data_IF_948562513457
#
_entry.id   IF_948562513457
#
_cell.length_a   1.000
_cell.length_b   1.000
_cell.length_c   1.000
_cell.angle_alpha   90.00
_cell.angle_beta   90.00
_cell.angle_gamma   90.00
#
_symmetry.space_group_name_H-M   'P 1'
#
loop_
_entity.id
_entity.type
_entity.pdbx_description
1 polymer ?
#
# COMPACT_ATOMS: atom_id res chain seq x y z
N UNK A 1 -25.01 6.91 43.59
CA UNK A 1 -23.65 7.61 43.01
C UNK A 1 -22.26 7.66 42.93
N UNK A 2 -21.52 6.80 41.89
CA UNK A 2 -21.42 7.75 40.58
C UNK A 2 -22.02 7.33 39.46
N UNK A 3 -22.77 8.07 38.68
CA UNK A 3 -22.82 7.38 37.06
C UNK A 3 -21.53 7.68 36.33
N UNK A 4 -20.90 6.99 35.58
CA UNK A 4 -20.41 6.88 34.19
C UNK A 4 -20.90 7.22 33.26
N UNK A 5 -21.31 8.44 33.01
CA UNK A 5 -21.58 9.43 32.04
C UNK A 5 -21.21 9.46 30.90
N UNK A 6 -20.68 8.59 30.00
CA UNK A 6 -19.99 8.41 28.65
C UNK A 6 -20.66 8.72 27.33
N UNK A 7 -21.53 10.05 27.18
CA UNK A 7 -21.22 10.94 26.03
C UNK A 7 -21.42 9.85 25.14
N UNK A 8 -22.96 9.90 24.91
CA UNK A 8 -23.71 10.14 23.80
C UNK A 8 -23.49 11.44 23.14
N UNK A 9 -22.56 11.48 22.62
CA UNK A 9 -21.95 12.97 21.58
C UNK A 9 -23.12 12.45 20.44
N UNK A 10 -23.84 13.95 20.15
CA UNK A 10 -24.78 13.87 18.90
C UNK A 10 -24.29 12.78 18.12
N UNK A 11 -24.42 12.15 17.38
CA UNK A 11 -24.10 11.30 16.24
C UNK A 11 -23.94 12.68 14.83
N UNK A 12 -23.15 13.19 14.65
CA UNK A 12 -22.55 14.22 13.58
C UNK A 12 -23.58 13.92 12.73
N UNK A 13 -24.20 14.77 12.11
CA UNK A 13 -25.12 14.99 10.87
C UNK A 13 -23.96 15.13 9.71
N UNK A 14 -23.66 13.57 9.43
CA UNK A 14 -22.50 13.43 8.77
C UNK A 14 -23.39 13.80 6.86
N UNK A 15 -22.29 14.27 5.47
CA UNK A 15 -22.95 14.39 4.69
C UNK A 15 -23.46 12.91 4.11
N UNK A 16 -24.13 13.03 3.40
CA UNK A 16 -24.58 12.01 2.09
C UNK A 16 -23.91 12.13 0.84
N UNK A 17 -23.35 11.34 -0.05
CA UNK A 17 -23.12 11.37 -1.61
C UNK A 17 -23.90 10.43 -2.23
N UNK A 18 -25.24 10.83 -2.21
CA UNK A 18 -26.22 9.73 -3.21
C UNK A 18 -25.31 9.66 -4.45
N UNK A 19 -25.50 8.59 -5.21
CA UNK A 19 -24.90 8.30 -6.75
C UNK A 19 -23.58 8.43 -7.13
N UNK A 20 -22.83 8.73 -5.59
CA UNK A 20 -21.23 8.68 -5.75
C UNK A 20 -20.73 7.21 -6.81
N UNK A 21 -20.11 7.56 -7.66
CA UNK A 21 -18.88 6.81 -7.93
C UNK A 21 -17.87 7.01 -7.52
N UNK A 22 -17.11 5.87 -7.27
CA UNK A 22 -15.79 5.16 -6.87
C UNK A 22 -14.64 6.04 -7.31
N UNK A 23 -14.43 6.57 -8.54
CA UNK A 23 -14.10 7.32 -9.26
C UNK A 23 -13.88 9.16 -8.38
N UNK A 24 -14.59 9.25 -7.67
CA UNK A 24 -14.91 10.74 -6.96
C UNK A 24 -13.63 10.62 -5.79
N UNK A 25 -13.15 9.59 -5.26
CA UNK A 25 -12.14 9.30 -4.51
C UNK A 25 -10.79 8.64 -4.67
N UNK A 26 -11.40 7.52 -6.08
CA UNK A 26 -10.11 6.96 -6.61
C UNK A 26 -8.79 7.61 -6.40
N UNK A 27 -7.69 7.02 -5.57
CA UNK A 27 -6.82 7.78 -6.43
C UNK A 27 -6.24 7.74 -7.62
N UNK A 28 -5.76 8.47 -8.18
CA UNK A 28 -4.70 8.23 -9.62
C UNK A 28 -4.38 7.20 -9.98
N UNK A 29 -3.52 6.96 -9.33
CA UNK A 29 -2.41 5.96 -9.19
C UNK A 29 -3.65 4.45 -9.45
N UNK A 30 -4.41 4.15 -9.07
CA UNK A 30 -5.29 3.09 -8.76
C UNK A 30 -6.26 3.31 -9.47
N UNK A 31 -6.32 4.32 -10.49
CA UNK A 31 -7.53 4.35 -11.46
C UNK A 31 -6.29 3.92 -12.72
N UNK A 32 -5.82 4.27 -12.49
CA UNK A 32 -4.48 4.09 -13.74
C UNK A 32 -3.80 2.42 -13.78
N UNK A 33 -3.99 2.08 -12.88
CA UNK A 33 -3.64 0.18 -13.19
C UNK A 33 -4.69 -0.62 -13.28
N UNK A 34 -5.94 0.16 -13.35
CA UNK A 34 -7.32 -0.64 -13.85
C UNK A 34 -7.47 -0.53 -14.91
N UNK A 35 -6.91 0.65 -15.94
CA UNK A 35 -6.81 0.84 -17.26
C UNK A 35 -5.84 -0.01 -17.92
N UNK A 36 -4.93 -0.17 -17.12
CA UNK A 36 -4.19 -0.82 -17.39
C UNK A 36 -3.61 -2.28 -17.91
N UNK A 37 -4.21 -2.84 -16.89
CA UNK A 37 -4.98 -3.73 -16.43
C UNK A 37 -5.88 -4.72 -17.65
N UNK A 38 -7.01 -4.00 -17.93
CA UNK A 38 -8.30 -4.25 -18.87
C UNK A 38 -7.32 -4.13 -20.08
N UNK A 39 -6.52 -3.18 -20.36
CA UNK A 39 -5.99 -3.48 -22.00
C UNK A 39 -4.74 -4.50 -22.32
N UNK A 40 -5.01 -5.68 -21.12
CA UNK A 40 -4.02 -6.59 -21.71
C UNK A 40 -4.96 -7.16 -22.33
N UNK A 41 -4.29 -7.73 -23.68
CA UNK A 41 -5.03 -9.25 -24.22
C UNK A 41 -4.68 -10.37 -23.47
N UNK A 42 -6.21 -11.41 -23.25
CA UNK A 42 -6.05 -12.28 -22.54
C UNK A 42 -6.40 -12.23 -20.97
N UNK A 43 -6.46 -10.99 -20.60
CA UNK A 43 -7.14 -10.41 -19.11
C UNK A 43 -7.70 -11.51 -18.61
N UNK A 44 -9.42 -11.31 -19.29
CA UNK A 44 -10.82 -11.78 -18.73
C UNK A 44 -10.34 -13.25 -19.35
N UNK A 45 -9.83 -14.09 -19.87
CA UNK A 45 -9.47 -15.22 -19.93
C UNK A 45 -8.87 -15.81 -18.39
N UNK A 46 -8.08 -15.12 -17.99
CA UNK A 46 -6.94 -15.53 -16.86
C UNK A 46 -7.66 -15.13 -15.64
N UNK A 47 -8.44 -14.09 -15.72
CA UNK A 47 -9.75 -13.60 -14.18
C UNK A 47 -10.39 -14.30 -14.31
N UNK A 48 -11.14 -15.06 -15.18
CA UNK A 48 -12.17 -16.18 -15.61
C UNK A 48 -11.81 -16.94 -14.56
N UNK A 49 -10.34 -18.05 -15.09
CA UNK A 49 -9.79 -18.76 -14.80
C UNK A 49 -9.54 -18.97 -13.30
N UNK A 50 -9.09 -17.91 -13.02
CA UNK A 50 -8.33 -17.77 -11.15
C UNK A 50 -9.71 -17.69 -10.22
N UNK A 51 -11.02 -16.74 -11.38
CA UNK A 51 -11.96 -16.60 -10.29
C UNK A 51 -12.90 -18.03 -9.91
N UNK A 52 -12.88 -19.20 -10.88
CA UNK A 52 -13.45 -20.02 -10.57
C UNK A 52 -12.70 -21.27 -9.95
N UNK A 53 -11.36 -20.85 -9.94
CA UNK A 53 -10.62 -21.80 -8.66
C UNK A 53 -10.72 -21.32 -7.37
N UNK A 54 -11.28 -20.20 -7.46
CA UNK A 54 -11.72 -18.98 -5.88
C UNK A 54 -12.49 -20.29 -5.16
N UNK A 55 -12.91 -20.42 -4.02
CA UNK A 55 -14.06 -20.98 -3.26
C UNK A 55 -14.63 -20.16 -2.67
N UNK A 56 -15.00 -19.50 -3.22
CA UNK A 56 -16.00 -18.53 -3.16
C UNK A 56 -16.67 -18.41 -1.76
N UNK A 57 -17.87 -19.62 -2.11
CA UNK A 57 -18.46 -20.36 -0.94
C UNK A 57 -17.92 -21.31 0.10
N UNK A 58 -16.67 -21.07 -0.20
CA UNK A 58 -15.82 -22.31 1.12
C UNK A 58 -15.52 -20.58 1.78
N UNK A 59 -14.80 -19.69 1.18
CA UNK A 59 -14.43 -18.50 1.96
C UNK A 59 -15.82 -18.07 3.47
N UNK A 60 -17.36 -17.70 2.27
CA UNK A 60 -18.34 -17.52 3.57
C UNK A 60 -18.56 -18.37 4.50
N UNK A 61 -18.51 -20.05 4.05
CA UNK A 61 -18.89 -20.86 4.77
C UNK A 61 -17.51 -20.63 6.25
N UNK A 62 -16.39 -20.42 5.65
CA UNK A 62 -15.37 -20.04 6.54
C UNK A 62 -15.62 -18.92 7.93
N UNK A 63 -15.86 -18.29 7.34
CA UNK A 63 -16.52 -16.98 8.31
C UNK A 63 -17.29 -17.23 9.22
N UNK A 64 -18.67 -18.36 8.01
CA UNK A 64 -19.65 -18.40 9.17
C UNK A 64 -19.28 -19.20 10.10
N UNK A 65 -18.19 -20.35 10.28
CA UNK A 65 -18.24 -21.17 11.02
C UNK A 65 -16.88 -20.60 12.27
N UNK A 66 -16.15 -19.80 11.83
CA UNK A 66 -15.16 -19.82 12.75
C UNK A 66 -15.07 -17.91 13.24
N UNK A 67 -16.05 -17.45 12.98
CA UNK A 67 -16.22 -15.57 13.45
C UNK A 67 -17.69 -15.43 13.81
N UNK A 68 -17.40 -14.30 14.59
CA UNK A 68 -19.11 -13.73 14.59
C UNK A 68 -19.60 -12.73 14.23
N UNK A 69 -20.90 -13.14 13.48
CA UNK A 69 -21.25 -11.96 12.62
C UNK A 69 -21.85 -10.76 12.99
N UNK A 70 -21.61 -9.79 12.54
CA UNK A 70 -22.73 -8.20 12.57
C UNK A 70 -23.85 -8.22 12.84
N UNK A 71 -24.42 -8.19 13.55
CA UNK A 71 -26.04 -7.95 13.10
C UNK A 71 -26.67 -6.99 14.46
N UNK A 72 -27.68 -6.67 14.21
CA UNK A 72 -28.78 -6.45 15.08
C UNK A 72 -28.35 -6.98 16.59
N UNK A 73 -28.42 -8.19 16.64
CA UNK A 73 -28.37 -8.79 17.58
C UNK A 73 -26.97 -9.06 18.51
N UNK A 74 -25.55 -8.94 17.59
CA UNK A 74 -24.34 -8.76 17.97
C UNK A 74 -23.38 -8.28 17.19
N UNK A 75 -22.67 -7.34 17.96
CA UNK A 75 -21.98 -6.08 17.59
C UNK A 75 -22.68 -4.90 16.91
N UNK A 76 -23.53 -4.62 17.44
CA UNK A 76 -24.95 -4.05 16.61
C UNK A 76 -24.36 -2.56 16.65
N UNK A 77 -23.28 -1.91 17.54
CA UNK A 77 -22.83 -0.23 17.01
C UNK A 77 -22.05 -0.76 15.73
N UNK A 78 -20.87 -1.84 15.76
CA UNK A 78 -20.69 -1.89 14.10
C UNK A 78 -21.62 -2.26 13.23
N UNK A 79 -22.53 -2.88 13.30
CA UNK A 79 -23.68 -2.63 12.43
C UNK A 79 -24.23 -1.88 12.03
N UNK A 80 -24.42 -0.82 13.00
CA UNK A 80 -24.72 0.38 12.67
C UNK A 80 -23.96 1.60 11.93
N UNK A 81 -22.39 1.34 11.95
CA UNK A 81 -21.75 1.79 11.38
C UNK A 81 -21.15 1.48 9.94
N UNK A 82 -21.73 0.04 9.35
CA UNK A 82 -21.71 -0.54 8.26
C UNK A 82 -23.05 0.05 7.56
N UNK A 83 -23.99 0.45 8.21
CA UNK A 83 -24.80 0.48 7.36
C UNK A 83 -25.11 2.18 7.20
N UNK A 84 -24.58 2.73 8.13
CA UNK A 84 -23.92 4.23 7.97
C UNK A 84 -23.34 4.30 6.81
N UNK A 85 -22.05 3.80 6.57
CA UNK A 85 -20.95 4.19 5.60
C UNK A 85 -21.16 3.45 4.44
N UNK A 86 -22.84 2.50 4.19
CA UNK A 86 -23.00 2.14 3.20
C UNK A 86 -24.23 3.09 2.57
N UNK A 87 -24.85 3.79 3.53
CA UNK A 87 -25.80 4.84 3.35
C UNK A 87 -25.26 6.13 2.75
N UNK A 88 -24.24 6.20 3.04
CA UNK A 88 -23.07 7.74 3.10
C UNK A 88 -22.58 7.34 1.40
N UNK A 89 -22.00 6.19 1.36
CA UNK A 89 -21.39 6.20 0.11
C UNK A 89 -22.49 5.82 -1.08
N UNK A 90 -23.79 5.64 -0.59
CA UNK A 90 -24.84 4.97 -1.27
C UNK A 90 -24.46 3.43 -2.18
N UNK A 91 -24.00 2.56 -1.23
CA UNK A 91 -23.96 1.75 -1.60
C UNK A 91 -25.17 0.91 -1.42
N UNK A 92 -25.92 0.08 -2.34
CA UNK A 92 -27.06 -0.78 -2.42
C UNK A 92 -26.90 -1.81 -1.57
N UNK A 93 -25.91 -2.75 -1.55
CA UNK A 93 -25.89 -3.93 -0.85
C UNK A 93 -25.29 -4.17 0.04
N UNK A 94 -25.68 -3.81 1.17
CA UNK A 94 -24.51 -3.98 2.76
C UNK A 94 -23.95 -5.58 2.70
N UNK A 95 -22.60 -5.05 2.80
CA UNK A 95 -21.90 -6.42 2.49
C UNK A 95 -21.84 -6.94 4.21
N UNK A 96 -21.95 -8.56 4.06
CA UNK A 96 -21.73 -9.13 5.65
C UNK A 96 -20.68 -8.96 6.26
N UNK A 97 -20.82 -8.41 7.44
CA UNK A 97 -19.48 -8.22 8.25
C UNK A 97 -19.21 -9.11 9.37
N UNK A 98 -17.79 -9.66 9.56
CA UNK A 98 -17.23 -10.69 10.55
C UNK A 98 -16.61 -10.22 11.69
N UNK A 99 -16.74 -10.55 13.30
CA UNK A 99 -15.61 -10.40 13.72
C UNK A 99 -14.88 -11.29 14.27
N UNK A 100 -13.50 -11.13 13.85
CA UNK A 100 -12.62 -13.02 13.92
C UNK A 100 -11.77 -12.60 15.20
N UNK A 101 -11.41 -13.79 15.80
CA UNK A 101 -10.75 -13.71 17.15
C UNK A 101 -8.89 -13.42 16.62
N UNK A 102 -8.27 -12.22 16.85
CA UNK A 102 -6.74 -12.28 16.18
C UNK A 102 -6.46 -10.97 17.16
N UNK A 103 -5.33 -10.51 17.93
CA UNK A 103 -5.65 -9.48 18.82
C UNK A 103 -4.13 -8.56 18.01
N UNK A 104 -3.98 -8.82 16.48
CA UNK A 104 -3.06 -8.19 15.64
C UNK A 104 -4.62 -7.19 15.04
N UNK A 105 -4.22 -6.24 15.09
CA UNK A 105 -5.30 -5.29 14.65
C UNK A 105 -5.60 -5.20 12.97
N UNK A 106 -6.67 -5.66 12.24
CA UNK A 106 -6.59 -5.86 10.78
C UNK A 106 -8.05 -5.26 10.79
N UNK A 107 -8.50 -5.12 8.98
CA UNK A 107 -9.69 -5.10 8.77
C UNK A 107 -9.66 -5.48 6.91
N UNK A 108 -10.49 -6.29 6.58
CA UNK A 108 -10.39 -6.66 5.21
C UNK A 108 -11.66 -6.52 4.50
N UNK A 109 -11.66 -6.09 3.27
CA UNK A 109 -12.66 -6.46 2.50
C UNK A 109 -12.33 -7.69 1.43
N UNK A 110 -12.96 -8.76 1.36
CA UNK A 110 -12.56 -9.48 0.62
C UNK A 110 -13.82 -10.48 -0.23
N UNK A 111 -14.07 -11.08 -0.93
CA UNK A 111 -14.73 -11.41 -1.80
C UNK A 111 -15.09 -11.46 -3.51
N UNK A 112 -15.64 -12.15 -4.38
CA UNK A 112 -15.79 -12.11 -5.52
C UNK A 112 -17.27 -11.08 -5.93
N UNK A 113 -18.21 -12.04 -6.14
CA UNK A 113 -19.26 -11.18 -6.64
C UNK A 113 -20.09 -10.76 -5.40
N UNK A 114 -19.98 -11.45 -3.84
CA UNK A 114 -20.88 -10.58 -2.81
C UNK A 114 -19.10 -10.27 -1.77
N UNK A 115 -19.10 -9.27 -1.50
CA UNK A 115 -18.07 -9.05 -0.79
C UNK A 115 -18.42 -9.36 0.72
N UNK A 116 -17.48 -9.21 1.71
CA UNK A 116 -17.50 -9.84 3.19
C UNK A 116 -16.23 -8.71 4.09
N UNK A 117 -16.77 -7.84 4.49
CA UNK A 117 -15.77 -7.02 5.45
C UNK A 117 -15.59 -8.51 6.79
N UNK A 118 -14.33 -8.21 7.05
CA UNK A 118 -13.73 -8.82 8.77
C UNK A 118 -12.78 -7.90 8.99
N UNK A 119 -13.12 -7.89 10.45
CA UNK A 119 -12.68 -6.99 11.56
C UNK A 119 -12.09 -7.93 12.75
N UNK A 120 -10.51 -8.03 12.78
CA UNK A 120 -10.27 -8.67 14.53
C UNK A 120 -10.53 -8.10 15.61
N UNK A 121 -10.74 -8.29 16.41
CA UNK A 121 -10.91 -8.47 17.77
C UNK A 121 -9.75 -7.19 18.11
N UNK A 122 -8.56 -7.12 17.60
CA UNK A 122 -7.53 -6.59 18.16
C UNK A 122 -7.77 -5.03 17.64
N UNK A 123 -8.34 -4.95 16.52
CA UNK A 123 -8.98 -3.91 15.78
C UNK A 123 -9.93 -2.84 16.20
N UNK A 124 -11.25 -3.76 17.12
CA UNK A 124 -12.18 -3.36 17.88
C UNK A 124 -11.92 -2.97 18.88
N UNK A 125 -10.89 -3.43 19.70
CA UNK A 125 -10.29 -3.17 20.94
C UNK A 125 -9.37 -1.42 20.81
N UNK A 126 -9.05 -1.37 20.50
CA UNK A 126 -8.09 -0.59 19.83
C UNK A 126 -8.38 0.99 19.22
N UNK A 127 -9.60 0.82 18.57
CA UNK A 127 -10.27 2.07 17.74
C UNK A 127 -11.21 2.50 18.64
N UNK A 128 -11.34 3.81 18.59
CA UNK A 128 -12.77 4.82 18.88
C UNK A 128 -13.42 4.32 18.09
N UNK A 129 -14.31 4.87 18.46
CA UNK A 129 -16.01 5.42 17.79
C UNK A 129 -15.66 6.25 16.13
N UNK A 130 -15.25 6.92 16.17
CA UNK A 130 -14.83 7.90 15.08
C UNK A 130 -13.59 7.82 14.22
N UNK A 131 -12.58 7.04 14.52
CA UNK A 131 -11.60 6.15 14.11
C UNK A 131 -11.85 5.07 13.86
N UNK A 132 -12.75 3.71 14.38
CA UNK A 132 -13.21 2.77 13.59
C UNK A 132 -14.54 3.37 12.41
N UNK A 133 -15.26 4.03 12.39
CA UNK A 133 -16.22 4.88 11.09
C UNK A 133 -14.98 5.02 10.46
N UNK A 134 -14.07 5.75 9.97
CA UNK A 134 -13.02 5.70 9.24
C UNK A 134 -12.49 4.38 8.64
N UNK A 135 -12.44 3.18 9.37
CA UNK A 135 -11.88 1.96 9.05
C UNK A 135 -13.48 1.10 8.19
N UNK A 136 -14.12 1.58 9.07
CA UNK A 136 -15.29 0.90 8.08
C UNK A 136 -15.67 1.33 6.85
N UNK A 137 -16.06 2.61 7.27
CA UNK A 137 -15.85 3.42 5.53
C UNK A 137 -14.92 3.24 4.67
N UNK A 138 -13.64 3.16 4.77
CA UNK A 138 -12.78 2.10 4.42
C UNK A 138 -12.62 1.30 3.75
N UNK A 139 -13.21 0.17 4.49
CA UNK A 139 -13.28 -1.06 3.73
C UNK A 139 -14.65 -1.27 2.97
N UNK A 140 -15.84 -0.43 3.03
CA UNK A 140 -17.09 -0.09 2.03
C UNK A 140 -16.34 0.38 1.10
N UNK A 141 -15.33 1.70 1.21
CA UNK A 141 -15.01 1.97 -0.17
C UNK A 141 -14.05 0.77 -0.72
N UNK A 142 -13.62 0.02 -0.29
CA UNK A 142 -13.07 -0.85 -0.90
C UNK A 142 -13.96 -2.22 -1.72
N UNK A 143 -15.56 -2.08 -1.30
CA UNK A 143 -16.44 -2.53 -1.88
C UNK A 143 -17.20 -2.41 -2.85
N UNK A 144 -17.20 -1.01 -2.57
CA UNK A 144 -17.62 -0.02 -3.74
C UNK A 144 -17.16 0.01 -5.26
N UNK A 145 -15.45 0.22 -4.78
CA UNK A 145 -14.55 0.36 -5.47
C UNK A 145 -14.03 -1.04 -6.47
N UNK A 146 -14.67 -2.03 -6.08
CA UNK A 146 -14.58 -3.84 -6.81
C UNK A 146 -13.06 -4.23 -6.08
N UNK A 147 -12.61 -3.58 -5.01
CA UNK A 147 -11.32 -4.08 -4.65
C UNK A 147 -11.09 -5.39 -4.26
N UNK A 148 -12.22 -5.66 -3.81
CA UNK A 148 -12.52 -7.06 -2.82
C UNK A 148 -11.80 -8.57 -3.88
N UNK A 149 -11.84 -8.19 -4.89
CA UNK A 149 -11.86 -9.02 -6.03
C UNK A 149 -10.28 -9.56 -5.84
N UNK A 150 -9.75 -8.37 -6.22
CA UNK A 150 -7.90 -8.13 -6.53
C UNK A 150 -7.40 -8.27 -4.88
N UNK A 151 -7.99 -8.12 -3.99
CA UNK A 151 -7.63 -8.51 -2.66
C UNK A 151 -8.19 -10.19 -2.56
N UNK A 152 -9.55 -10.56 -3.08
CA UNK A 152 -8.86 -12.09 -2.41
C UNK A 152 -8.12 -12.80 -3.67
N UNK A 153 -8.35 -12.21 -4.91
CA UNK A 153 -6.87 -12.98 -5.81
C UNK A 153 -5.62 -13.06 -5.41
N UNK A 154 -5.28 -11.56 -4.60
CA UNK A 154 -4.19 -11.55 -4.39
C UNK A 154 -3.48 -12.50 -2.88
N UNK A 155 -4.50 -12.93 -1.64
CA UNK A 155 -4.49 -13.57 -0.72
C UNK A 155 -4.33 -15.03 -1.19
N UNK A 156 -5.04 -15.28 -2.41
CA UNK A 156 -4.98 -16.77 -2.81
C UNK A 156 -3.75 -17.11 -3.79
N UNK A 157 -2.88 -16.07 -4.42
CA UNK A 157 -2.07 -16.09 -4.97
C UNK A 157 -0.68 -16.46 -4.34
N UNK A 158 -0.57 -15.24 -2.97
CA UNK A 158 0.47 -15.30 -2.11
C UNK A 158 0.47 -16.71 -1.16
N UNK A 159 -1.16 -17.03 -0.91
CA UNK A 159 -0.65 -18.76 -0.55
C UNK A 159 -0.38 -19.72 -1.56
N UNK A 160 -1.21 -19.77 -2.50
CA UNK A 160 -0.22 -20.51 -4.00
C UNK A 160 0.88 -20.56 -4.10
N UNK A 161 1.74 -19.23 -3.84
CA UNK A 161 3.07 -18.89 -4.15
C UNK A 161 4.30 -19.64 -2.94
N UNK A 162 3.72 -19.71 -1.86
CA UNK A 162 4.38 -20.17 -0.89
C UNK A 162 4.04 -22.18 -0.82
N UNK A 163 2.88 -22.12 -0.95
CA UNK A 163 2.99 -23.68 -1.37
C UNK A 163 3.92 -24.54 -2.73
N UNK A 164 3.93 -23.54 -3.12
CA UNK A 164 4.82 -24.09 -4.56
C UNK A 164 6.10 -23.69 -4.63
N UNK A 165 6.84 -22.63 -3.77
CA UNK A 165 8.15 -22.04 -3.31
C UNK A 165 8.86 -23.23 -3.51
N UNK A 166 8.94 -24.42 -3.67
CA UNK A 166 9.90 -25.56 -3.80
C UNK A 166 10.20 -26.00 -5.28
N UNK A 167 9.33 -25.57 -6.25
CA UNK A 167 9.62 -25.85 -7.42
C UNK A 167 10.29 -24.99 -8.12
N UNK A 168 11.52 -25.12 -8.89
CA UNK A 168 12.68 -24.46 -9.44
C UNK A 168 11.34 -23.54 -10.41
N UNK A 169 12.07 -22.27 -10.66
CA UNK A 169 12.08 -21.37 -11.75
C UNK A 169 10.27 -21.04 -11.77
N UNK A 170 9.52 -22.16 -11.19
CA UNK A 170 7.66 -21.77 -11.32
C UNK A 170 7.70 -21.09 -10.09
N UNK A 171 7.94 -20.38 -9.27
CA UNK A 171 7.73 -19.09 -8.66
C UNK A 171 7.96 -17.22 -9.06
N UNK A 172 8.80 -17.72 -9.87
CA UNK A 172 9.46 -16.79 -10.80
C UNK A 172 7.81 -15.40 -11.25
N UNK A 173 7.10 -16.56 -12.34
CA UNK A 173 5.76 -15.48 -13.17
C UNK A 173 4.68 -15.54 -12.10
N UNK A 174 4.53 -16.23 -10.83
CA UNK A 174 3.82 -15.89 -9.35
C UNK A 174 4.05 -15.23 -8.89
N UNK A 175 5.21 -14.48 -8.78
CA UNK A 175 6.07 -13.66 -7.85
C UNK A 175 5.74 -12.62 -8.70
N UNK A 176 6.29 -12.57 -9.77
CA UNK A 176 6.22 -10.90 -10.98
C UNK A 176 4.24 -10.68 -10.89
N UNK A 177 3.10 -11.44 -10.78
CA UNK A 177 2.08 -11.37 -10.85
C UNK A 177 1.99 -10.53 -8.84
N UNK A 178 1.87 -11.47 -8.11
CA UNK A 178 2.00 -11.23 -6.84
C UNK A 178 2.38 -9.80 -6.40
N UNK A 179 3.99 -9.80 -7.35
CA UNK A 179 4.24 -8.12 -6.86
C UNK A 179 3.35 -6.79 -7.42
N UNK A 180 3.46 -6.82 -9.03
CA UNK A 180 2.06 -6.19 -9.72
C UNK A 180 0.85 -6.28 -8.54
N UNK A 181 0.10 -6.89 -8.18
CA UNK A 181 -0.95 -7.15 -7.29
C UNK A 181 -1.07 -6.57 -6.43
N UNK A 182 0.83 -6.39 -5.26
CA UNK A 182 0.80 -5.97 -4.12
C UNK A 182 0.74 -4.56 -4.45
N UNK A 183 1.56 -3.98 -5.28
CA UNK A 183 1.59 -2.34 -5.69
C UNK A 183 0.25 -1.94 -6.05
N UNK A 184 -0.50 -2.29 -6.65
CA UNK A 184 -1.66 -2.30 -6.93
C UNK A 184 -2.31 -2.01 -5.87
N UNK A 185 -2.61 -2.99 -5.36
CA UNK A 185 -3.28 -2.88 -3.61
C UNK A 185 -2.82 -1.75 -3.08
N UNK A 186 -1.85 -1.74 -2.62
CA UNK A 186 -0.95 -0.84 -2.03
C UNK A 186 -1.74 0.94 -2.79
N UNK A 187 -2.00 1.11 -3.76
CA UNK A 187 -2.68 2.02 -4.53
C UNK A 187 -4.27 2.18 -4.25
N UNK A 188 -4.67 1.19 -4.11
CA UNK A 188 -5.74 1.05 -3.79
C UNK A 188 -6.73 1.42 -2.33
N UNK A 189 -5.16 0.82 -1.24
CA UNK A 189 -5.06 1.46 0.01
C UNK A 189 -5.62 3.45 0.15
N UNK A 190 -4.85 3.40 -0.49
CA UNK A 190 -5.03 5.34 -0.86
C UNK A 190 -6.74 5.98 -1.37
N UNK A 191 -7.09 4.94 -2.17
CA UNK A 191 -8.23 5.43 -2.35
C UNK A 191 -9.15 5.18 -1.37
N UNK A 192 -8.85 4.22 -0.52
CA UNK A 192 -9.87 3.54 0.66
C UNK A 192 -9.72 4.33 1.52
N UNK A 193 -8.64 5.01 1.95
CA UNK A 193 -8.76 5.72 2.76
C UNK A 193 -9.22 7.17 2.54
N UNK A 194 -9.37 7.77 1.20
CA UNK A 194 -10.31 8.74 1.19
C UNK A 194 -11.98 8.36 1.29
N UNK A 195 -12.23 7.43 1.02
CA UNK A 195 -13.63 6.75 1.04
C UNK A 195 -14.13 6.67 2.68
N UNK A 196 -12.29 6.28 3.77
CA UNK A 196 -12.91 6.63 5.01
C UNK A 196 -13.23 7.86 5.54
N UNK A 197 -12.68 8.69 5.01
CA UNK A 197 -12.73 9.95 5.59
C UNK A 197 -13.60 11.06 4.99
N UNK A 198 -13.99 10.56 3.51
CA UNK A 198 -15.68 10.76 3.24
C UNK A 198 -16.77 10.40 4.32
N UNK A 199 -16.81 8.89 4.68
CA UNK A 199 -17.78 8.40 5.76
C UNK A 199 -17.25 8.74 7.06
N UNK A 200 -16.22 9.39 7.29
CA UNK A 200 -15.74 9.66 8.92
C UNK A 200 -16.23 10.76 9.24
N UNK A 201 -16.29 11.81 8.05
CA UNK A 201 -15.94 13.18 7.94
C UNK A 201 -15.13 14.22 9.02
N UNK A 202 -14.23 13.23 9.77
CA UNK A 202 -13.11 13.93 11.13
C UNK A 202 -11.85 13.50 10.39
N UNK A 203 -11.06 14.51 9.95
CA UNK A 203 -9.60 14.65 9.48
C UNK A 203 -8.86 13.67 10.43
N UNK A 204 -9.37 14.52 11.67
CA UNK A 204 -8.44 14.04 13.14
C UNK A 204 -8.51 12.83 13.53
N UNK A 205 -9.98 12.25 13.13
CA UNK A 205 -9.65 11.04 13.38
C UNK A 205 -9.18 10.05 12.66
N UNK A 206 -9.25 10.38 11.33
CA UNK A 206 -8.61 9.50 10.49
C UNK A 206 -7.30 9.22 10.09
N UNK A 207 -6.63 10.47 10.75
CA UNK A 207 -4.91 10.20 11.26
C UNK A 207 -5.22 9.96 12.48
N UNK A 208 -5.95 10.25 13.49
CA UNK A 208 -5.55 9.57 14.72
C UNK A 208 -5.59 7.54 14.85
N UNK A 209 -6.33 7.62 14.06
CA UNK A 209 -6.65 5.74 13.51
C UNK A 209 -5.57 5.11 12.77
N UNK A 210 -5.37 6.01 11.73
CA UNK A 210 -3.55 5.33 10.97
C UNK A 210 -2.51 5.18 12.43
N UNK A 211 -2.43 6.61 13.24
CA UNK A 211 -1.31 7.00 13.88
C UNK A 211 -1.75 5.37 15.26
N UNK A 212 -2.48 4.91 15.57
CA UNK A 212 -2.65 3.97 16.56
C UNK A 212 -2.18 2.55 15.86
N UNK A 213 -2.85 2.81 14.39
CA UNK A 213 -2.50 1.10 13.90
C UNK A 213 -0.75 1.36 13.79
N UNK A 214 -0.29 2.23 13.48
CA UNK A 214 1.19 2.31 13.79
C UNK A 214 1.84 2.03 15.17
N UNK A 215 1.22 2.64 16.42
CA UNK A 215 1.44 3.26 18.18
C UNK A 215 1.05 2.31 19.05
N UNK A 216 -0.31 1.50 18.97
CA UNK A 216 -1.22 1.42 20.00
C UNK A 216 -2.07 2.22 20.65
N UNK A 217 -2.34 2.27 21.37
CA UNK A 217 -3.73 2.95 22.06
C UNK A 217 -2.85 3.96 23.13
N UNK A 218 -2.05 4.39 22.86
CA UNK A 218 -1.46 5.24 23.79
C UNK A 218 -1.52 6.90 23.92
N UNK A 219 -2.92 7.63 23.42
CA UNK A 219 -2.99 8.35 23.03
C UNK A 219 -2.42 9.89 23.76
N UNK A 220 -2.15 9.64 25.19
CA UNK A 220 -1.87 10.48 25.51
C UNK A 220 -0.33 10.51 25.93
N UNK A 221 0.69 10.01 25.19
CA UNK A 221 2.06 10.26 24.95
C UNK A 221 1.75 10.62 23.21
N UNK A 222 0.90 10.25 23.00
CA UNK A 222 0.88 10.47 21.29
C UNK A 222 0.51 12.09 20.82
N UNK A 223 0.59 12.22 19.17
CA UNK A 223 1.07 13.55 19.15
C UNK A 223 0.31 13.12 17.37
N UNK A 224 -1.29 13.42 16.90
CA UNK A 224 -0.86 13.44 15.12
C UNK A 224 -0.04 14.17 14.37
N UNK A 225 0.52 15.92 15.02
CA UNK A 225 0.75 16.44 14.04
C UNK A 225 2.41 16.04 14.20
N UNK A 226 2.75 15.52 15.20
CA UNK A 226 4.16 14.98 14.91
C UNK A 226 4.36 13.45 14.46
N UNK A 227 3.19 12.70 14.05
CA UNK A 227 3.48 11.56 13.48
C UNK A 227 3.34 12.50 12.05
N UNK A 228 2.58 13.28 11.47
CA UNK A 228 2.45 14.01 10.34
C UNK A 228 4.00 14.56 9.79
N UNK A 229 4.50 15.43 11.17
CA UNK A 229 6.36 15.59 10.76
C UNK A 229 7.26 14.18 10.50
N UNK A 230 6.73 13.11 11.34
CA UNK A 230 7.69 12.00 10.71
C UNK A 230 7.44 11.83 9.53
N UNK A 231 6.24 11.86 8.92
CA UNK A 231 6.30 11.41 7.70
C UNK A 231 6.53 12.27 6.71
N UNK A 232 6.40 13.98 6.54
CA UNK A 232 7.51 14.32 6.38
C UNK A 232 8.91 14.61 6.14
N UNK A 233 9.70 14.05 7.59
CA UNK A 233 10.63 13.48 7.27
C UNK A 233 11.47 12.50 6.62
N UNK A 234 10.46 11.21 6.71
CA UNK A 234 10.56 9.66 6.08
C UNK A 234 10.27 10.41 4.73
N UNK A 235 9.39 11.05 4.13
CA UNK A 235 9.66 11.98 2.55
C UNK A 235 10.88 12.20 2.07
N UNK A 236 11.32 13.27 2.90
CA UNK A 236 12.74 14.13 2.59
C UNK A 236 13.90 13.01 2.90
N UNK A 237 14.07 12.14 3.78
CA UNK A 237 15.01 11.93 4.37
C UNK A 237 16.27 10.74 3.29
N UNK A 238 17.20 11.22 3.31
CA UNK A 238 18.50 10.34 3.08
C UNK A 238 18.91 10.79 1.45
N UNK A 239 19.37 9.91 1.11
CA UNK A 239 20.25 9.81 -0.12
C UNK A 239 19.62 8.46 -0.86
N UNK A 240 20.37 8.54 -2.20
CA UNK A 240 19.51 7.48 -3.20
C UNK A 240 19.82 6.17 -2.89
N UNK A 241 20.52 5.73 -1.95
CA UNK A 241 20.78 4.62 -0.92
C UNK A 241 19.38 3.90 -0.32
N UNK A 242 19.48 5.19 0.41
CA UNK A 242 17.99 5.50 1.71
C UNK A 242 16.66 5.30 0.66
N UNK A 243 16.25 6.23 -0.64
CA UNK A 243 15.28 5.80 -1.34
C UNK A 243 15.34 4.66 -2.19
N UNK A 244 16.33 3.61 -2.27
CA UNK A 244 16.70 2.16 -3.18
C UNK A 244 15.78 1.67 -1.06
N UNK A 245 16.27 1.91 -0.07
CA UNK A 245 15.75 1.07 0.93
C UNK A 245 14.41 1.14 1.46
N UNK A 246 14.14 2.21 1.11
CA UNK A 246 12.54 2.56 1.25
C UNK A 246 11.48 2.13 0.33
N UNK A 247 11.93 1.97 -1.19
CA UNK A 247 11.50 0.50 -2.06
C UNK A 247 11.29 -0.89 -1.42
N UNK A 248 12.90 -0.78 -1.11
CA UNK A 248 12.64 -2.40 -0.61
C UNK A 248 11.98 -2.86 0.35
N UNK A 249 11.79 -1.97 1.57
CA UNK A 249 10.72 -2.07 2.92
C UNK A 249 9.61 -2.22 2.71
N UNK A 250 8.57 -1.29 1.39
CA UNK A 250 7.73 -1.76 1.25
C UNK A 250 7.36 -2.79 0.33
N UNK A 251 7.96 -3.09 -0.76
CA UNK A 251 8.01 -4.45 -1.44
C UNK A 251 7.44 -5.70 -0.95
N UNK A 252 7.77 -6.00 0.74
CA UNK A 252 7.08 -7.32 1.13
C UNK A 252 6.07 -7.10 1.66
N UNK A 253 5.18 -5.57 2.16
CA UNK A 253 3.92 -5.38 2.02
C UNK A 253 2.89 -4.75 1.60
N UNK A 254 1.53 -5.40 2.25
CA UNK A 254 0.21 -5.35 1.83
C UNK A 254 -0.13 -3.88 1.70
N UNK A 255 0.21 -3.00 2.89
CA UNK A 255 -0.22 -1.67 2.90
C UNK A 255 0.74 -0.74 2.96
N UNK A 256 0.84 0.60 2.16
CA UNK A 256 1.50 1.35 2.51
C UNK A 256 1.89 1.53 4.01
N UNK A 257 3.34 2.14 4.24
CA UNK A 257 3.05 2.78 5.63
C UNK A 257 2.19 4.01 6.20
N UNK A 258 2.03 3.45 7.48
CA UNK A 258 0.67 4.54 8.04
C UNK A 258 1.29 5.98 8.21
N UNK A 259 2.40 6.56 8.58
CA UNK A 259 2.62 7.44 8.58
C UNK A 259 2.77 8.07 7.06
N UNK A 260 2.75 7.35 5.55
CA UNK A 260 2.53 8.03 4.39
C UNK A 260 1.55 7.97 4.01
N UNK A 261 0.27 6.76 4.66
CA UNK A 261 -1.27 6.89 4.36
C UNK A 261 -1.33 8.18 4.92
N UNK A 262 -1.06 8.39 6.43
CA UNK A 262 -1.50 10.01 6.79
C UNK A 262 -1.08 11.07 6.39
N UNK A 263 0.18 11.00 5.52
CA UNK A 263 0.56 12.44 4.88
C UNK A 263 -0.61 12.39 3.65
N UNK A 264 -0.63 11.34 3.29
CA UNK A 264 -1.16 11.51 1.77
C UNK A 264 -2.95 11.95 2.14
N UNK A 265 -3.50 10.94 2.97
CA UNK A 265 -5.19 11.41 3.24
C UNK A 265 -5.40 13.21 3.60
N UNK A 266 -3.96 13.68 4.89
CA UNK A 266 -4.10 15.20 5.14
C UNK A 266 -3.53 16.08 3.52
N UNK A 267 -2.86 15.67 3.05
CA UNK A 267 -2.95 16.44 1.65
C UNK A 267 -3.78 16.28 0.78
N UNK A 268 -4.41 15.16 0.69
CA UNK A 268 -5.91 15.52 0.21
C UNK A 268 -7.36 15.69 0.48
N UNK A 269 -7.66 16.06 2.14
CA UNK A 269 -8.25 16.30 2.70
C UNK A 269 -8.29 18.42 2.88
N UNK A 270 -7.10 18.70 2.51
CA UNK A 270 -6.51 20.27 2.03
C UNK A 270 -6.64 20.72 0.30
N UNK A 271 -7.16 19.42 -0.07
CA UNK A 271 -7.22 19.63 -1.99
C UNK A 271 -8.79 20.22 -2.02
N UNK A 272 -8.68 20.74 -3.19
CA UNK A 272 -10.06 21.45 -3.94
C UNK A 272 -11.21 20.26 -4.51
N UNK A 273 -10.32 18.91 -4.67
CA UNK A 273 -11.08 17.94 -5.04
C UNK A 273 -12.02 17.12 -3.53
N UNK A 274 -11.09 17.27 -3.02
CA UNK A 274 -12.31 17.06 -1.54
C UNK A 274 -13.01 17.90 -1.25
N UNK A 275 -12.59 19.08 -1.50
CA UNK A 275 -14.53 20.32 -1.32
C UNK A 275 -14.89 20.13 -1.84
N UNK A 276 -14.64 20.20 -3.28
CA UNK A 276 -15.49 19.60 -3.99
C UNK A 276 -16.98 18.88 -3.99
N UNK A 277 -15.87 17.28 -3.49
CA UNK A 277 -16.92 16.69 -2.95
C UNK A 277 -17.66 16.66 -1.47
N UNK A 278 -17.21 17.42 -0.88
CA UNK A 278 -17.55 17.80 0.19
C UNK A 278 -19.40 19.32 0.10
N UNK A 279 -19.20 19.32 -1.15
CA UNK A 279 -19.97 20.53 -1.56
C UNK A 279 -20.95 20.10 -2.33
N UNK A 280 -20.84 18.60 -2.89
CA UNK A 280 -21.57 17.87 -3.55
C UNK A 280 -21.41 17.95 -5.29
N UNK A 281 -20.48 18.42 -5.30
CA UNK A 281 -19.59 17.99 -6.85
C UNK A 281 -18.66 17.13 -6.67
N UNK A 282 -19.17 15.93 -7.55
CA UNK A 282 -18.62 14.59 -7.70
C UNK A 282 -19.12 13.84 -8.58
N UNK A 283 -18.28 12.65 -9.32
CA UNK A 283 -18.70 12.16 -10.40
C UNK A 283 -19.65 11.28 -9.93
N UNK A 284 -20.92 10.84 -10.38
CA UNK A 284 -21.92 9.95 -10.49
C UNK A 284 -21.83 8.79 -11.15
N UNK A 285 -22.51 7.40 -10.29
CA UNK A 285 -22.37 5.93 -11.58
C UNK A 285 -22.92 6.40 -12.60
N UNK A 286 -24.13 7.05 -12.23
CA UNK A 286 -25.15 7.12 -13.90
C UNK A 286 -24.21 7.64 -14.95
N UNK A 287 -23.07 8.06 -15.15
CA UNK A 287 -21.85 8.91 -15.58
C UNK A 287 -20.98 7.81 -16.36
N UNK A 288 -20.44 7.08 -15.35
CA UNK A 288 -19.72 6.02 -15.59
C UNK A 288 -19.63 5.31 -16.73
N UNK A 289 -20.55 5.24 -17.89
CA UNK A 289 -20.59 4.56 -18.75
C UNK A 289 -19.99 5.56 -20.22
N UNK A 290 -20.29 6.57 -19.77
CA UNK A 290 -19.91 7.81 -20.92
C UNK A 290 -18.30 8.62 -20.77
N UNK A 291 -17.72 7.77 -19.90
CA UNK A 291 -16.10 8.06 -19.42
C UNK A 291 -15.12 7.59 -20.97
N UNK A 292 -14.54 8.38 -21.13
CA UNK A 292 -13.64 8.78 -21.65
C UNK A 292 -12.22 7.85 -21.22
N UNK A 293 -11.90 6.66 -21.27
CA UNK A 293 -10.81 5.46 -21.14
C UNK A 293 -9.73 6.63 -21.20
N UNK A 294 -9.06 7.39 -22.54
CA UNK A 294 -8.12 8.06 -23.32
C UNK A 294 -7.81 9.68 -21.80
N UNK A 295 -8.80 10.23 -21.53
CA UNK A 295 -9.09 11.37 -20.50
C UNK A 295 -8.89 10.59 -19.16
N UNK A 296 -9.04 9.46 -18.40
CA UNK A 296 -8.65 8.88 -17.64
C UNK A 296 -6.96 8.82 -17.44
N UNK A 297 -6.54 8.19 -18.60
CA UNK A 297 -5.33 8.42 -18.67
C UNK A 297 -4.37 9.31 -18.83
N UNK A 298 -4.79 10.29 -19.17
CA UNK A 298 -4.11 11.55 -19.44
C UNK A 298 -4.12 12.50 -18.41
N UNK A 299 -4.96 12.04 -17.21
CA UNK A 299 -5.59 12.51 -15.97
C UNK A 299 -4.50 11.98 -15.01
N UNK A 300 -4.27 10.70 -15.11
CA UNK A 300 -3.32 9.34 -14.43
C UNK A 300 -1.66 10.17 -14.75
N UNK A 301 -1.21 10.77 -16.00
CA UNK A 301 -0.08 10.96 -16.51
C UNK A 301 0.35 12.26 -16.05
N UNK A 302 -0.77 12.99 -15.31
CA UNK A 302 -0.51 14.61 -15.13
C UNK A 302 -0.59 14.39 -14.11
N UNK A 303 -0.82 13.52 -12.38
CA UNK A 303 -0.38 13.35 -11.50
C UNK A 303 0.44 12.51 -11.20
N UNK A 304 1.18 11.61 -11.93
CA UNK A 304 2.07 10.91 -11.66
C UNK A 304 3.38 12.13 -12.24
N UNK A 305 3.27 12.82 -13.44
CA UNK A 305 4.14 13.96 -13.97
C UNK A 305 4.38 15.02 -11.98
N UNK A 306 3.42 15.41 -11.92
CA UNK A 306 2.88 16.21 -11.16
C UNK A 306 3.50 15.72 -9.32
N UNK A 307 3.76 14.42 -9.25
CA UNK A 307 4.48 13.80 -8.36
C UNK A 307 5.80 13.48 -8.51
N UNK A 308 6.62 13.44 -9.40
CA UNK A 308 7.61 13.76 -10.16
C UNK A 308 8.39 14.71 -9.47
N UNK A 309 7.50 15.67 -9.87
CA UNK A 309 8.16 17.46 -9.70
C UNK A 309 7.95 17.96 -8.59
N UNK A 310 7.22 17.44 -7.68
CA UNK A 310 6.64 17.66 -6.33
C UNK A 310 7.50 16.72 -5.83
N UNK A 311 8.17 15.93 -5.86
CA UNK A 311 8.77 15.02 -5.11
C UNK A 311 9.63 15.43 -4.39
N UNK A 312 9.70 15.22 -2.76
CA UNK A 312 11.58 15.56 -2.02
C UNK A 312 11.80 14.22 -1.69
N UNK A 313 11.98 13.05 -2.74
CA UNK A 313 12.47 12.19 -2.44
C UNK A 313 14.49 12.11 -3.50
N UNK A 314 14.88 11.79 -3.56
CA UNK A 314 16.07 11.80 -4.08
C UNK A 314 15.98 11.09 -5.56
N UNK A 315 15.32 9.85 -5.36
CA UNK A 315 15.10 9.26 -6.62
C UNK A 315 14.43 9.44 -7.79
N UNK A 316 13.46 10.59 -6.86
CA UNK A 316 12.16 10.76 -7.84
C UNK A 316 12.98 12.33 -8.33
N UNK A 317 13.72 13.00 -7.67
CA UNK A 317 14.37 14.11 -8.33
C UNK A 317 15.29 13.83 -9.07
N UNK A 318 16.26 13.09 -9.16
CA UNK A 318 16.79 12.49 -10.19
C UNK A 318 16.07 11.57 -11.69
N UNK A 319 15.15 11.29 -11.82
CA UNK A 319 13.92 10.82 -12.73
C UNK A 319 13.81 12.38 -13.28
N UNK A 320 12.84 13.27 -12.04
CA UNK A 320 12.82 14.53 -12.46
C UNK A 320 13.82 15.29 -13.56
N UNK A 321 15.00 15.05 -13.09
CA UNK A 321 16.16 16.16 -13.58
C UNK A 321 16.43 15.46 -15.28
N UNK A 322 16.17 13.70 -14.98
CA UNK A 322 16.65 13.13 -16.64
C UNK A 322 15.70 13.44 -17.56
N UNK A 323 14.55 13.35 -17.28
CA UNK A 323 13.38 14.20 -18.41
C UNK A 323 13.01 15.19 -18.59
N UNK A 324 13.60 15.99 -17.66
CA UNK A 324 13.56 17.80 -18.15
C UNK A 324 15.09 18.15 -18.59
N UNK A 325 15.63 17.09 -18.92
CA UNK A 325 16.58 17.06 -20.23
C UNK A 325 17.95 18.21 -19.85
N UNK A 326 18.73 17.80 -18.37
CA UNK A 326 19.48 17.82 -18.02
C UNK A 326 20.64 16.74 -18.30
N UNK A 327 20.66 16.64 -19.69
CA UNK A 327 21.69 15.65 -20.58
C UNK A 327 23.06 15.52 -20.38
N UNK A 328 23.43 15.52 -19.45
CA UNK A 328 25.04 15.23 -19.27
C UNK A 328 25.06 14.39 -18.18
N UNK A 329 24.34 13.44 -16.80
CA UNK A 329 24.29 12.72 -16.13
C UNK A 329 24.16 11.14 -16.73
N UNK A 330 23.51 10.85 -17.63
CA UNK A 330 23.02 9.44 -18.04
C UNK A 330 24.64 8.66 -18.13
N UNK A 331 25.45 9.10 -18.92
CA UNK A 331 26.84 8.36 -19.25
C UNK A 331 27.47 8.12 -17.67
N UNK A 332 27.21 8.61 -16.68
CA UNK A 332 28.01 8.74 -15.12
C UNK A 332 27.41 7.42 -14.62
N UNK A 333 25.93 7.72 -14.24
CA UNK A 333 25.23 6.70 -13.61
C UNK A 333 25.38 5.04 -14.56
N UNK A 334 25.81 4.43 -15.09
CA UNK A 334 26.09 3.07 -15.75
C UNK A 334 27.60 3.03 -15.48
N UNK A 335 28.65 4.15 -15.15
CA UNK A 335 29.57 3.81 -14.97
C UNK A 335 29.81 3.26 -13.70
N UNK A 336 29.17 4.27 -12.77
CA UNK A 336 29.02 4.34 -11.17
C UNK A 336 28.50 3.11 -10.67
N UNK A 337 27.45 2.60 -11.09
CA UNK A 337 26.86 1.42 -10.73
C UNK A 337 27.76 0.21 -11.21
N UNK A 338 28.06 -0.30 -12.11
CA UNK A 338 29.59 -1.22 -12.70
C UNK A 338 30.24 -1.28 -11.89
N UNK A 339 31.10 -0.36 -11.42
CA UNK A 339 32.28 -0.04 -10.74
C UNK A 339 32.18 -0.41 -9.31
N UNK A 340 30.50 0.01 -8.89
CA UNK A 340 30.66 -0.37 -7.18
C UNK A 340 29.67 -1.81 -7.12
N UNK A 341 29.59 -2.26 -7.94
CA UNK A 341 28.84 -3.85 -7.75
C UNK A 341 29.23 -4.84 -8.73
N UNK A 342 30.53 -4.36 -9.14
CA UNK A 342 31.49 -5.29 -10.29
C UNK A 342 33.02 -5.55 -10.03
N UNK A 343 32.90 -5.60 -8.68
CA UNK A 343 34.50 -5.77 -7.99
C UNK A 343 34.73 -7.19 -7.52
N UNK A 344 34.15 -8.70 -8.34
CA UNK A 344 34.37 -9.91 -7.55
C UNK A 344 35.03 -10.60 -8.25
N UNK A 345 36.34 -10.76 -7.81
CA UNK A 345 37.36 -11.59 -8.69
C UNK A 345 37.04 -12.45 -10.27
N UNK A 346 38.05 -11.74 -10.86
CA UNK A 346 38.43 -12.80 -11.92
C UNK A 346 39.88 -13.14 -12.19
N UNK A 347 40.58 -14.39 -12.06
CA UNK A 347 42.02 -13.93 -12.15
C UNK A 347 42.72 -14.01 -13.39
N UNK A 348 43.88 -13.39 -12.83
CA UNK A 348 45.00 -13.14 -13.84
C UNK A 348 45.38 -14.22 -14.62
N UNK A 349 45.82 -14.03 -16.02
CA UNK A 349 46.48 -14.93 -16.86
C UNK A 349 47.59 -13.85 -17.09
N UNK A 350 48.77 -14.73 -17.00
CA UNK A 350 50.25 -14.62 -17.16
C UNK A 350 50.74 -14.28 -18.51
N UNK A 351 50.96 -13.37 -19.04
CA UNK A 351 51.85 -12.87 -20.05
C UNK A 351 52.93 -13.37 -20.22
N UNK A 352 53.13 -13.60 -21.69
CA UNK A 352 54.72 -14.44 -21.53
C UNK A 352 55.58 -13.21 -22.64
N UNK A 353 56.88 -13.49 -22.41
CA UNK A 353 57.81 -12.44 -23.43
C UNK A 353 58.47 -11.84 -22.71
N UNK A 354 59.65 -12.85 -22.68
CA UNK A 354 61.33 -12.59 -22.43
C UNK A 354 62.18 -12.02 -23.03
N UNK A 355 63.58 -11.86 -23.39
CA UNK A 355 64.11 -11.46 -22.09
C UNK A 355 65.49 -9.77 -22.40
N UNK A 356 66.03 -9.50 -21.97
CA UNK A 356 67.27 -8.71 -22.20
C UNK A 356 67.37 -7.79 -20.98
N UNK A 357 68.72 -7.28 -20.09
CA UNK A 357 69.83 -7.91 -19.94
C UNK A 357 70.72 -6.64 -18.97
N UNK A 358 71.53 -7.41 -17.86
CA UNK A 358 72.45 -6.63 -17.08
C UNK A 358 71.66 -6.04 -16.14
N UNK A 359 72.32 -5.49 -14.79
CA UNK A 359 73.78 -5.95 -14.50
C UNK A 359 73.78 -5.54 -13.09
N UNK A 360 74.83 -6.54 -12.06
CA UNK A 360 75.26 -6.18 -11.08
C UNK A 360 73.69 -5.77 -9.51
N UNK A 361 74.56 -6.21 -8.07
CA UNK A 361 75.37 -6.63 -8.03
C UNK A 361 75.03 -6.34 -6.55
N UNK A 362 76.37 -7.53 -5.05
CA UNK A 362 75.96 -7.65 -4.36
C UNK A 362 74.85 -8.23 -2.84
N UNK A 363 75.57 -9.59 -2.78
CA UNK A 363 74.55 -9.56 -0.85
C UNK A 363 75.27 -9.32 0.19
N UNK A 364 75.95 -10.28 1.19
CA UNK A 364 74.78 -11.20 1.21
C UNK A 364 74.29 -11.22 2.78
N UNK A 365 73.58 -12.24 3.19
CA UNK A 365 73.47 -12.82 4.98
C UNK A 365 72.83 -12.71 5.70
N UNK A 366 72.08 -13.56 6.38
CA UNK A 366 71.78 -13.91 7.87
C UNK A 366 70.48 -13.99 8.89
N UNK A 367 69.88 -14.08 9.15
CA UNK A 367 70.13 -15.91 9.95
C UNK A 367 68.24 -16.18 10.61
N UNK A 368 68.27 -17.69 10.84
CA UNK A 368 67.58 -18.56 11.47
C UNK A 368 66.94 -17.74 12.55
N UNK A 369 65.84 -18.74 13.32
CA UNK A 369 65.33 -18.91 14.32
C UNK A 369 63.76 -18.84 14.56
N UNK A 370 62.45 -19.33 14.93
CA UNK A 370 62.92 -20.70 15.73
C UNK A 370 62.09 -20.54 16.78
N UNK A 371 60.68 -20.68 16.95
CA UNK A 371 60.09 -20.82 18.38
C UNK A 371 58.43 -20.51 18.39
N UNK A 372 58.16 -21.98 19.17
CA UNK A 372 56.97 -22.69 19.44
C UNK A 372 56.38 -21.76 20.64
N UNK A 373 54.89 -22.19 20.91
CA UNK A 373 54.32 -22.09 22.67
C UNK A 373 53.72 -21.07 22.19
N UNK A 374 52.07 -20.92 22.72
CA UNK A 374 50.98 -22.35 23.40
C UNK A 374 50.92 -20.69 24.63
N UNK A 375 49.33 -20.91 25.05
CA UNK A 375 49.00 -19.98 26.19
C UNK A 375 47.25 -20.34 25.59
#
# INVERSE_FOLDING_TARGET
MTENDQGNVPSRQRKRFPGISSRAYEHPADRSALVALRKLSGFDTVFKALSGLLPERSLRLLFLSDSVRVSDAQFNHLNEMLRDACYILDLEKVPPMYVTQDPKPNAMCIGLDEPIIVVTTGLVELLDEEEMRAVVGHEVGHALSGHSVYRTVLLFLTGLALKIAWIPLGNVAIMAIVTALREWFRKSELSADRAGLLVGQDVRASMRGLMKIAGGNHLHEMNVDAFLAQADEYEKAGDLRDSVLKILNVLPRTHPFTTVRAAELKKWSESRDFQRIMDGHYPKRSEDKDTSVTDSFRESAGHYADTVRTSKDPLMKLVGDIAGGAGDLAGDLGGRLRNRFGAGQGPKQPGDGGPTTGDDGSGPASGSGGGQSEG
#
